data_IF_099279709324
#
_entry.id   IF_099279709324
#
_cell.length_a   1.000
_cell.length_b   1.000
_cell.length_c   1.000
_cell.angle_alpha   90.00
_cell.angle_beta   90.00
_cell.angle_gamma   90.00
#
_symmetry.space_group_name_H-M   'P 1'
#
loop_
_entity.id
_entity.type
_entity.pdbx_description
1 polymer ?
#
# COMPACT_ATOMS: atom_id res chain seq x y z
N UNK A 1 4.91 32.44 8.47
CA UNK A 1 4.68 31.41 9.36
C UNK A 1 5.59 30.10 8.91
N UNK A 2 5.76 28.66 9.50
CA UNK A 2 6.63 28.13 8.92
C UNK A 2 6.23 27.13 8.42
N UNK A 3 6.43 26.79 7.28
CA UNK A 3 5.28 25.57 6.36
C UNK A 3 5.41 24.65 6.54
N UNK A 4 3.79 24.34 7.12
CA UNK A 4 4.14 22.79 7.92
C UNK A 4 4.13 21.86 6.96
N UNK A 5 5.20 20.65 7.55
CA UNK A 5 6.01 19.83 7.03
C UNK A 5 5.24 18.57 6.56
N UNK A 6 4.33 18.76 5.36
CA UNK A 6 3.65 17.52 4.70
C UNK A 6 3.87 16.23 5.66
N UNK A 7 3.00 15.53 6.27
CA UNK A 7 3.20 14.01 6.54
C UNK A 7 3.69 12.71 6.06
N UNK A 8 4.83 12.55 6.28
CA UNK A 8 6.05 11.08 6.64
C UNK A 8 5.41 10.67 4.72
N UNK A 9 3.82 9.93 5.21
CA UNK A 9 2.91 9.44 4.43
C UNK A 9 2.84 10.29 3.20
N UNK A 10 2.72 11.07 2.74
CA UNK A 10 2.62 12.13 1.33
C UNK A 10 3.90 12.17 1.09
N UNK A 11 5.13 12.06 1.56
CA UNK A 11 6.49 11.96 1.35
C UNK A 11 7.36 10.82 0.52
N UNK A 12 8.53 11.44 0.24
CA UNK A 12 9.61 9.99 -0.44
C UNK A 12 9.96 9.50 1.27
N UNK A 13 9.61 9.85 1.97
CA UNK A 13 10.36 8.99 3.59
C UNK A 13 9.83 8.42 3.76
N UNK A 14 7.83 8.17 4.01
CA UNK A 14 7.35 7.31 3.86
C UNK A 14 6.66 6.26 3.06
N UNK A 15 7.09 6.69 1.93
CA UNK A 15 6.98 5.83 0.83
C UNK A 15 8.06 4.43 0.94
N UNK A 16 7.85 3.10 0.68
CA UNK A 16 8.80 2.02 0.49
C UNK A 16 8.83 1.62 -1.09
N UNK A 17 10.29 2.22 -1.20
CA UNK A 17 10.53 2.13 -2.96
C UNK A 17 10.47 0.94 -3.32
N UNK A 18 9.98 -0.55 -2.55
CA UNK A 18 9.55 -1.70 -3.28
C UNK A 18 7.76 -1.65 -3.56
N UNK A 19 7.55 -1.13 -2.90
CA UNK A 19 5.54 -1.10 -2.95
C UNK A 19 5.07 -0.24 -1.78
N UNK A 20 3.95 0.36 -1.37
CA UNK A 20 3.02 0.94 -0.55
C UNK A 20 3.96 2.22 0.50
N UNK A 21 3.16 2.08 1.28
CA UNK A 21 4.04 2.81 2.61
C UNK A 21 4.89 1.84 3.33
N UNK A 22 6.36 2.43 4.15
CA UNK A 22 7.06 1.98 5.20
C UNK A 22 6.07 2.02 6.52
N UNK A 23 6.69 1.26 7.45
CA UNK A 23 6.16 1.49 9.00
C UNK A 23 6.44 3.10 9.23
N UNK A 24 7.18 3.81 8.75
CA UNK A 24 7.06 5.30 9.41
C UNK A 24 6.23 5.92 8.40
N UNK A 25 5.78 5.65 7.42
CA UNK A 25 4.80 6.04 6.62
C UNK A 25 3.11 5.86 7.52
N UNK A 26 2.57 4.36 7.79
CA UNK A 26 1.48 4.10 8.23
C UNK A 26 1.49 5.08 9.06
N UNK A 27 2.23 4.92 10.18
CA UNK A 27 2.55 5.53 11.69
C UNK A 27 1.94 6.81 11.50
N UNK A 28 2.31 7.78 10.16
CA UNK A 28 2.41 9.03 9.96
C UNK A 28 0.89 9.38 9.53
N UNK A 29 -0.11 8.10 8.75
CA UNK A 29 -1.04 7.77 8.17
C UNK A 29 -1.71 8.14 9.32
N UNK A 30 -1.74 7.46 10.44
CA UNK A 30 -2.41 7.11 11.27
C UNK A 30 -2.54 8.15 11.86
N UNK A 31 -1.39 9.05 12.82
CA UNK A 31 -1.59 9.79 13.14
C UNK A 31 -2.21 11.03 12.54
N UNK A 32 -2.59 11.02 11.78
CA UNK A 32 -3.41 12.11 10.76
C UNK A 32 -4.85 11.92 10.98
N UNK A 33 -5.01 10.56 10.65
CA UNK A 33 -6.22 9.67 10.37
C UNK A 33 -6.76 9.06 11.13
N UNK A 34 -7.24 9.39 12.89
CA UNK A 34 -7.62 8.78 13.90
C UNK A 34 -8.62 8.21 14.03
N UNK A 35 -8.44 6.61 14.15
CA UNK A 35 -9.12 5.70 13.76
C UNK A 35 -8.66 5.16 12.84
N UNK A 36 -7.76 5.42 11.98
CA UNK A 36 -7.77 4.40 10.74
C UNK A 36 -6.42 3.30 11.54
N UNK A 37 -6.21 2.10 10.97
CA UNK A 37 -5.61 0.64 11.02
C UNK A 37 -5.15 0.73 9.55
N UNK A 38 -3.96 1.38 9.30
CA UNK A 38 -3.79 0.91 8.06
C UNK A 38 -2.82 -0.21 8.10
N UNK A 39 -3.16 -1.31 7.29
CA UNK A 39 -2.28 -2.54 7.31
C UNK A 39 -1.46 -2.93 7.14
N UNK A 40 -0.27 -3.75 7.26
CA UNK A 40 0.58 -4.30 6.26
C UNK A 40 0.61 -5.17 5.13
N UNK A 41 1.41 -5.23 4.09
CA UNK A 41 1.01 -6.33 3.04
C UNK A 41 1.09 -7.17 3.37
N UNK A 42 -0.08 -8.17 2.95
CA UNK A 42 -0.20 -9.85 3.35
C UNK A 42 0.97 -10.46 1.96
N UNK A 43 1.75 -11.63 2.24
CA UNK A 43 2.12 -12.13 1.03
C UNK A 43 1.29 -13.21 1.08
N UNK A 44 1.38 -14.12 -0.27
CA UNK A 44 0.55 -15.53 -0.05
C UNK A 44 0.73 -16.31 0.80
N UNK A 45 2.59 -16.66 1.40
CA UNK A 45 2.68 -16.85 2.33
C UNK A 45 2.07 -17.25 3.86
N UNK A 46 2.21 -15.61 4.09
CA UNK A 46 1.68 -15.19 5.60
C UNK A 46 -0.60 -15.46 4.70
N UNK A 47 -0.67 -15.60 3.97
CA UNK A 47 -2.52 -15.48 3.77
C UNK A 47 -2.59 -17.46 3.62
N UNK A 48 -1.63 -17.94 3.40
CA UNK A 48 -1.50 -19.49 3.65
C UNK A 48 -1.81 -20.22 5.57
N UNK A 49 -0.94 -19.01 5.94
CA UNK A 49 -1.01 -19.08 7.27
C UNK A 49 -2.53 -18.89 8.24
N UNK A 50 -2.95 -18.08 8.06
CA UNK A 50 -3.93 -17.93 8.36
C UNK A 50 -5.70 -17.16 7.53
N UNK A 51 -6.56 -17.64 7.41
CA UNK A 51 -7.93 -17.29 6.39
C UNK A 51 -8.25 -15.91 6.52
N UNK A 52 -7.99 -15.33 7.46
CA UNK A 52 -7.96 -13.22 7.54
C UNK A 52 -7.19 -12.69 7.00
N UNK A 53 -5.90 -13.43 6.90
CA UNK A 53 -5.04 -12.76 6.14
C UNK A 53 -5.04 -13.08 4.52
N UNK A 54 -5.69 -14.28 4.38
CA UNK A 54 -6.04 -14.88 2.94
C UNK A 54 -6.92 -13.55 2.78
N UNK A 55 -7.91 -13.86 3.10
CA UNK A 55 -9.71 -12.85 2.63
C UNK A 55 -8.92 -11.72 2.66
N UNK A 56 -7.97 -11.05 3.80
CA UNK A 56 -7.80 -9.32 3.11
C UNK A 56 -6.55 -9.39 1.95
N UNK A 57 -5.76 -10.04 1.98
CA UNK A 57 -5.00 -10.18 0.28
C UNK A 57 -5.52 -10.51 -0.96
N UNK A 58 -6.89 -11.23 -0.73
CA UNK A 58 -7.92 -11.53 -1.85
C UNK A 58 -9.08 -10.28 -2.48
N UNK A 59 -9.16 -9.74 -0.77
CA UNK A 59 -9.95 -8.18 -0.63
C UNK A 59 -8.63 -7.48 -1.33
N UNK A 60 -7.85 -7.09 -1.23
CA UNK A 60 -6.89 -6.33 -2.04
C UNK A 60 -6.35 -6.37 -3.23
N UNK A 61 -6.23 -7.73 -3.87
CA UNK A 61 -5.51 -7.70 -5.17
C UNK A 61 -7.32 -7.40 -6.37
N UNK A 62 -8.49 -7.74 -5.73
CA UNK A 62 -9.33 -7.32 -6.44
C UNK A 62 -9.69 -5.85 -6.24
N UNK A 63 -9.36 -4.90 -5.23
CA UNK A 63 -9.40 -3.34 -5.83
C UNK A 63 -8.48 -3.53 -6.05
N UNK A 64 -7.27 -3.38 -6.33
CA UNK A 64 -6.04 -3.31 -7.04
C UNK A 64 -5.96 -3.66 -8.27
N UNK A 65 -6.79 -4.83 -9.02
CA UNK A 65 -7.12 -4.90 -10.17
C UNK A 65 -7.96 -4.00 -10.83
N UNK A 66 -9.19 -3.32 -10.00
CA UNK A 66 -9.94 -2.14 -10.85
C UNK A 66 -8.75 -1.28 -10.83
N UNK A 67 -8.07 -0.10 -9.88
CA UNK A 67 -7.14 0.92 -10.34
C UNK A 67 -6.20 0.24 -11.45
N UNK A 68 -5.79 -1.19 -11.48
CA UNK A 68 -5.24 -1.34 -13.25
C UNK A 68 -5.66 -0.72 -14.10
N UNK A 69 -7.18 -0.73 -14.13
CA UNK A 69 -8.36 -0.46 -15.14
C UNK A 69 -8.50 0.86 -15.27
N UNK A 70 -8.22 1.27 -14.35
CA UNK A 70 -8.66 3.14 -14.45
C UNK A 70 -6.93 3.58 -14.59
N UNK A 71 -6.10 2.82 -14.32
CA UNK A 71 -4.74 3.55 -14.87
C UNK A 71 -3.91 2.50 -15.28
N UNK A 72 -4.26 2.52 -16.88
CA UNK A 72 -3.61 1.71 -17.69
C UNK A 72 -1.91 2.11 -18.06
N UNK A 73 -1.83 3.33 -17.65
CA UNK A 73 0.20 3.63 -18.28
C UNK A 73 0.59 2.84 -16.93
N UNK A 74 0.05 3.43 -15.24
CA UNK A 74 1.29 2.89 -14.34
C UNK A 74 0.35 1.09 -14.53
N UNK A 75 -0.53 0.48 -15.30
CA UNK A 75 -0.67 -1.01 -15.38
C UNK A 75 0.59 -0.98 -16.60
N UNK A 76 0.97 -0.68 -17.61
CA UNK A 76 1.91 -1.15 -18.18
C UNK A 76 3.39 -1.03 -17.59
N UNK A 77 3.27 0.40 -16.83
CA UNK A 77 5.00 0.56 -16.23
C UNK A 77 5.04 -0.67 -15.14
N UNK A 78 6.15 -1.96 -15.22
CA UNK A 78 6.54 -2.59 -14.28
C UNK A 78 6.98 -1.93 -13.10
N UNK A 79 7.97 -0.87 -12.88
CA UNK A 79 8.43 -0.20 -12.10
C UNK A 79 7.30 1.12 -11.50
N UNK A 80 5.87 0.68 -11.50
CA UNK A 80 4.70 1.92 -10.95
C UNK A 80 4.53 1.47 -9.67
N UNK A 81 4.35 2.70 -8.96
CA UNK A 81 4.03 2.40 -7.48
C UNK A 81 2.58 1.24 -7.63
N UNK A 82 1.48 1.17 -8.55
CA UNK A 82 0.74 0.01 -8.56
C UNK A 82 1.33 -1.37 -8.38
N UNK A 83 2.43 -1.46 -9.46
CA UNK A 83 2.25 -2.65 -9.88
C UNK A 83 3.70 -3.13 -8.41
N UNK A 84 4.59 -2.14 -8.09
CA UNK A 84 4.99 -2.46 -7.35
C UNK A 84 4.34 -2.54 -5.66
N UNK A 85 3.29 -2.42 -5.71
CA UNK A 85 2.46 -2.55 -4.30
C UNK A 85 1.88 -3.72 -4.86
N UNK A 86 1.27 -4.00 -5.94
CA UNK A 86 0.78 -5.27 -6.20
C UNK A 86 1.30 -6.60 -5.60
N UNK A 87 2.73 -6.61 -5.89
CA UNK A 87 3.82 -7.16 -5.91
C UNK A 87 4.09 -7.90 -4.92
N UNK A 88 4.49 -6.84 -3.80
CA UNK A 88 4.09 -6.35 -2.33
C UNK A 88 2.87 -7.61 -1.61
N UNK A 89 1.96 -7.56 -2.56
CA UNK A 89 0.55 -8.46 -1.34
C UNK A 89 0.44 -9.64 -3.03
N UNK A 90 1.33 -9.74 -3.67
CA UNK A 90 1.73 -11.10 -4.35
C UNK A 90 0.15 -11.29 -5.09
N UNK A 91 -0.20 -10.25 -5.62
CA UNK A 91 -0.88 -9.86 -6.73
C UNK A 91 -0.65 -9.77 -7.99
#
# INVERSE_FOLDING_TARGET
>A
MPKKKSASWTRKSGKNPEGGLNEAGRKSYERENPGSDLKRPVSKEEAKRSPKAAARRKSYCARSAGQMKDFPKAAKDPNSRLRKARRKWDC
#
